data_IF_724770007304
#
_entry.id   IF_724770007304
#
_cell.length_a   1.000
_cell.length_b   1.000
_cell.length_c   1.000
_cell.angle_alpha   90.00
_cell.angle_beta   90.00
_cell.angle_gamma   90.00
#
_symmetry.space_group_name_H-M   'P 1'
#
loop_
_entity.id
_entity.type
_entity.pdbx_description
1 polymer ?
#
# COMPACT_ATOMS: atom_id res chain seq x y z
N UNK A 1 22.72 5.55 27.65
CA UNK A 1 23.19 6.22 26.11
C UNK A 1 23.41 4.73 25.32
N UNK A 2 21.60 4.17 24.78
CA UNK A 2 21.94 3.37 24.06
C UNK A 2 20.74 4.10 22.73
N UNK A 3 21.32 3.90 21.60
CA UNK A 3 20.41 4.09 20.36
C UNK A 3 19.45 3.27 20.53
N UNK A 4 18.04 3.67 20.33
CA UNK A 4 16.15 2.69 20.28
C UNK A 4 16.81 1.57 18.57
N UNK A 5 17.14 0.17 19.20
CA UNK A 5 17.36 -0.63 18.46
C UNK A 5 16.20 -0.59 16.70
N UNK A 6 16.61 -0.91 15.69
CA UNK A 6 16.21 -0.86 14.32
C UNK A 6 14.85 -1.83 15.27
N UNK A 7 15.16 -2.86 16.16
CA UNK A 7 13.68 -3.58 16.46
C UNK A 7 12.75 -2.44 17.07
N UNK A 8 13.20 -1.80 18.17
CA UNK A 8 12.27 -0.97 18.80
C UNK A 8 11.55 0.11 18.13
N UNK A 9 12.02 0.52 16.76
CA UNK A 9 11.59 1.41 15.86
C UNK A 9 10.54 0.45 14.96
N UNK A 10 10.78 -0.84 14.64
CA UNK A 10 9.94 -1.96 14.21
C UNK A 10 8.79 -2.22 14.98
N UNK A 11 9.09 -2.12 16.19
CA UNK A 11 7.68 -2.13 17.50
C UNK A 11 6.62 -0.73 17.42
N UNK A 12 7.61 0.00 16.90
CA UNK A 12 6.46 1.47 17.27
C UNK A 12 5.77 1.58 15.62
N UNK A 13 6.40 1.20 14.26
CA UNK A 13 6.17 1.29 12.89
C UNK A 13 5.01 0.24 12.95
N UNK A 14 4.92 -0.89 14.25
CA UNK A 14 4.13 -1.99 13.96
C UNK A 14 2.47 -1.59 14.62
N UNK A 15 2.73 -0.92 15.71
CA UNK A 15 1.87 -0.46 16.57
C UNK A 15 0.83 0.55 15.64
N UNK A 16 1.59 1.55 14.63
CA UNK A 16 0.47 2.37 13.74
C UNK A 16 -0.06 1.82 12.63
N UNK A 17 0.28 0.66 12.53
CA UNK A 17 -0.77 0.59 11.14
C UNK A 17 -1.62 -1.01 11.75
N UNK A 18 -2.79 -0.45 11.75
CA UNK A 18 -3.84 -1.36 12.44
C UNK A 18 -4.08 -3.20 11.29
N UNK A 19 -2.93 -3.90 11.16
CA UNK A 19 -3.04 -5.30 11.12
C UNK A 19 -2.82 -5.58 12.17
N UNK A 20 -3.26 -7.36 12.22
CA UNK A 20 -3.09 -7.86 13.20
C UNK A 20 -1.10 -7.54 13.54
N UNK A 21 -0.90 -7.98 15.16
CA UNK A 21 0.02 -7.73 15.59
C UNK A 21 1.25 -7.72 15.03
N UNK A 22 2.01 -7.66 15.06
CA UNK A 22 3.25 -7.68 13.72
C UNK A 22 4.09 -9.02 14.35
N UNK A 23 3.69 -9.37 15.64
CA UNK A 23 4.05 -10.56 15.68
C UNK A 23 3.65 -12.06 14.97
N UNK A 24 2.36 -11.93 14.73
CA UNK A 24 1.79 -12.97 13.80
C UNK A 24 2.12 -12.86 12.69
N UNK A 25 2.75 -11.65 12.30
CA UNK A 25 2.99 -11.73 10.38
C UNK A 25 4.28 -12.27 10.51
N UNK A 26 5.09 -11.49 11.50
CA UNK A 26 6.55 -12.06 11.80
C UNK A 26 6.60 -13.64 12.39
N UNK A 27 5.91 -14.40 12.60
CA UNK A 27 5.64 -15.77 13.27
C UNK A 27 5.00 -16.67 11.84
N UNK A 28 4.07 -15.76 11.44
CA UNK A 28 3.79 -16.35 9.40
C UNK A 28 4.89 -16.98 8.70
N UNK A 29 6.07 -15.49 8.61
CA UNK A 29 7.33 -15.46 8.06
C UNK A 29 8.17 -16.44 8.51
N UNK A 30 8.25 -16.40 9.91
CA UNK A 30 9.45 -17.07 10.82
C UNK A 30 9.04 -18.42 10.49
N UNK A 31 7.72 -19.19 10.74
CA UNK A 31 6.99 -20.45 10.03
C UNK A 31 7.29 -20.95 8.87
N UNK A 32 6.89 -19.86 7.48
CA UNK A 32 7.26 -19.72 6.03
C UNK A 32 8.45 -20.35 5.85
N UNK A 33 9.71 -19.58 6.45
CA UNK A 33 10.60 -19.67 6.53
C UNK A 33 11.53 -20.94 6.80
N UNK A 34 10.98 -21.27 8.18
CA UNK A 34 11.12 -22.90 9.05
C UNK A 34 10.60 -24.17 8.28
N UNK A 35 9.38 -23.64 7.25
CA UNK A 35 8.72 -24.35 6.50
C UNK A 35 9.50 -24.96 5.24
N UNK A 36 10.07 -23.76 4.68
CA UNK A 36 10.69 -23.28 3.70
C UNK A 36 12.64 -24.34 4.03
N UNK A 37 13.12 -24.08 5.07
CA UNK A 37 14.24 -24.51 5.67
C UNK A 37 14.06 -26.58 6.18
N UNK A 38 12.94 -26.62 6.60
CA UNK A 38 12.22 -28.14 6.86
C UNK A 38 12.31 -28.83 5.63
N UNK A 39 11.60 -28.28 4.24
CA UNK A 39 11.45 -28.52 3.68
C UNK A 39 13.40 -28.84 2.36
N UNK A 40 13.71 -29.58 2.55
CA UNK A 40 14.95 -29.72 1.50
C UNK A 40 14.17 -28.66 -0.09
N UNK A 41 15.08 -28.23 -0.20
CA UNK A 41 14.76 -27.33 -1.76
C UNK A 41 14.64 -28.43 -2.93
N UNK A 42 15.31 -29.79 -2.91
CA UNK A 42 15.04 -30.90 -3.40
C UNK A 42 14.28 -31.74 -3.31
N UNK A 43 13.38 -31.39 -2.46
CA UNK A 43 12.17 -31.81 -2.27
C UNK A 43 11.26 -31.09 -2.83
N UNK A 44 10.96 -29.60 -3.08
CA UNK A 44 10.08 -29.00 -3.59
C UNK A 44 10.16 -29.60 -4.97
N UNK A 45 8.85 -30.82 -5.26
CA UNK A 45 8.31 -30.80 -6.74
C UNK A 45 7.94 -29.67 -7.02
N UNK A 46 8.19 -28.74 -7.74
CA UNK A 46 8.12 -27.72 -8.92
C UNK A 46 7.02 -28.91 -9.84
N UNK A 47 5.74 -28.80 -9.49
CA UNK A 47 4.82 -29.59 -9.75
C UNK A 47 4.99 -29.73 -11.33
N UNK A 48 5.27 -30.42 -11.78
CA UNK A 48 5.13 -30.81 -13.72
C UNK A 48 3.76 -30.34 -14.18
N UNK A 49 3.80 -29.30 -15.10
CA UNK A 49 2.30 -29.06 -15.61
C UNK A 49 1.07 -29.66 -16.06
N UNK A 50 1.45 -31.16 -16.00
CA UNK A 50 1.06 -32.50 -16.55
C UNK A 50 0.59 -32.94 -15.15
N UNK A 51 0.88 -32.68 -13.74
CA UNK A 51 0.40 -32.79 -12.54
C UNK A 51 -0.51 -31.64 -12.36
N UNK A 52 -0.54 -30.86 -13.04
CA UNK A 52 -1.99 -30.04 -12.32
C UNK A 52 -2.93 -30.60 -13.61
N UNK A 53 -4.04 -30.96 -12.16
CA UNK A 53 -5.35 -31.49 -13.05
C UNK A 53 -6.32 -30.64 -14.07
N UNK A 54 -6.10 -30.40 -15.37
CA UNK A 54 -7.14 -29.33 -16.08
C UNK A 54 -7.83 -28.63 -15.54
N UNK A 55 -7.74 -27.35 -14.72
CA UNK A 55 -8.98 -26.90 -14.97
C UNK A 55 -9.73 -26.40 -15.70
N UNK A 56 -10.99 -27.28 -15.70
CA UNK A 56 -11.59 -27.55 -17.20
C UNK A 56 -12.45 -25.92 -17.25
N UNK A 57 -12.09 -25.23 -16.32
CA UNK A 57 -12.70 -23.50 -16.26
C UNK A 57 -11.81 -23.02 -14.86
N UNK A 58 -11.79 -21.99 -15.25
CA UNK A 58 -11.08 -20.58 -14.21
C UNK A 58 -11.47 -19.20 -14.83
N UNK A 59 -11.68 -18.41 -13.56
CA UNK A 59 -12.06 -17.64 -13.96
C UNK A 59 -11.32 -16.28 -13.25
N UNK A 60 -10.69 -15.42 -13.94
CA UNK A 60 -9.66 -14.63 -13.69
C UNK A 60 -9.91 -12.94 -13.77
N UNK A 61 -9.60 -12.57 -12.60
CA UNK A 61 -9.37 -10.44 -12.70
C UNK A 61 -8.09 -10.21 -13.24
N UNK A 62 -8.07 -9.43 -13.87
CA UNK A 62 -6.28 -8.94 -14.23
C UNK A 62 -6.61 -7.25 -13.65
N UNK A 63 -5.99 -7.26 -13.18
CA UNK A 63 -5.85 -5.56 -12.94
C UNK A 63 -4.27 -4.86 -13.18
N UNK A 64 -4.44 -3.79 -13.98
CA UNK A 64 -3.25 -2.75 -14.34
C UNK A 64 -3.80 -1.32 -14.17
N UNK A 65 -2.79 -0.18 -13.89
CA UNK A 65 -2.86 0.90 -13.44
C UNK A 65 -2.17 2.04 -13.85
N UNK A 66 -2.26 2.82 -14.63
CA UNK A 66 -0.96 3.89 -14.65
C UNK A 66 -1.29 4.98 -14.25
N UNK A 67 -0.02 5.85 -14.24
CA UNK A 67 -0.19 7.41 -13.52
C UNK A 67 0.42 8.41 -14.45
N UNK A 68 0.20 9.64 -14.39
CA UNK A 68 1.22 10.58 -15.56
C UNK A 68 1.14 11.29 -14.17
N UNK A 69 2.80 11.89 -13.76
CA UNK A 69 2.89 12.73 -13.24
C UNK A 69 3.75 14.11 -14.00
N UNK A 70 3.35 15.13 -13.59
CA UNK A 70 3.70 16.48 -14.36
C UNK A 70 4.22 17.51 -12.71
N UNK A 71 5.16 17.61 -12.57
CA UNK A 71 5.99 18.50 -11.31
C UNK A 71 5.81 20.13 -11.90
N UNK A 72 5.06 21.59 -10.84
CA UNK A 72 4.78 23.02 -11.42
C UNK A 72 5.50 23.65 -9.97
N UNK A 73 5.98 24.36 -10.62
CA UNK A 73 5.85 25.28 -9.05
C UNK A 73 5.38 25.27 -8.15
N UNK A 74 5.45 24.83 -6.77
CA UNK A 74 4.64 24.58 -5.50
C UNK A 74 3.83 23.52 -5.82
N UNK A 75 3.62 22.65 -6.25
CA UNK A 75 3.29 21.43 -6.34
C UNK A 75 3.14 20.34 -7.83
N UNK A 76 2.65 18.68 -7.33
CA UNK A 76 2.80 17.80 -8.20
C UNK A 76 1.47 17.98 -8.96
N UNK A 77 1.19 17.48 -10.11
CA UNK A 77 -0.43 17.67 -10.55
C UNK A 77 0.13 16.08 -10.67
N UNK A 78 -0.84 14.80 -10.48
CA UNK A 78 -1.44 13.30 -11.17
C UNK A 78 -2.45 13.48 -11.41
N UNK A 79 -2.72 12.30 -12.42
CA UNK A 79 -3.72 11.53 -13.57
C UNK A 79 -3.47 10.68 -13.46
N UNK A 80 -4.33 9.52 -12.65
CA UNK A 80 -4.47 8.24 -12.58
C UNK A 80 -5.97 7.26 -13.38
N UNK A 81 -5.28 6.32 -14.15
CA UNK A 81 -6.34 5.46 -14.41
C UNK A 81 -6.22 4.12 -14.04
N UNK A 82 -7.50 3.58 -13.87
CA UNK A 82 -7.36 2.33 -13.62
C UNK A 82 -8.33 1.09 -14.38
N UNK A 83 -7.32 -0.23 -15.15
CA UNK A 83 -8.48 -1.28 -15.85
C UNK A 83 -8.32 -2.70 -15.24
N UNK A 84 -9.81 -2.84 -14.98
CA UNK A 84 -9.83 -4.42 -14.67
C UNK A 84 -10.53 -4.73 -15.46
N UNK A 85 -10.09 -6.00 -15.68
CA UNK A 85 -10.97 -7.05 -16.77
C UNK A 85 -11.15 -8.57 -16.36
N UNK A 86 -12.17 -8.91 -16.14
CA UNK A 86 -12.39 -10.04 -16.13
C UNK A 86 -12.67 -11.35 -17.66
N UNK A 87 -11.89 -12.32 -17.16
CA UNK A 87 -12.15 -13.18 -18.32
C UNK A 87 -12.16 -15.15 -17.54
N UNK A 88 -12.69 -15.32 -18.28
CA UNK A 88 -12.68 -17.09 -18.55
C UNK A 88 -12.01 -18.16 -19.17
N UNK A 89 -11.21 -18.77 -18.58
CA UNK A 89 -10.28 -19.43 -19.41
C UNK A 89 -10.45 -21.10 -19.21
N UNK A 90 -10.89 -21.58 -20.60
CA UNK A 90 -10.85 -23.30 -20.78
C UNK A 90 -9.74 -23.49 -21.51
N UNK A 91 -9.19 -24.11 -20.69
CA UNK A 91 -8.00 -24.57 -22.15
C UNK A 91 -7.17 -23.81 -22.10
N UNK A 92 -6.95 -23.65 -23.70
CA UNK A 92 -6.75 -22.79 -24.58
C UNK A 92 -7.60 -21.27 -24.19
N UNK A 93 -8.63 -21.63 -24.47
CA UNK A 93 -9.50 -20.53 -24.63
C UNK A 93 -9.68 -19.59 -23.53
N UNK A 94 -9.66 -18.08 -24.36
CA UNK A 94 -9.66 -17.11 -23.12
C UNK A 94 -10.86 -16.31 -23.31
N UNK A 95 -12.08 -16.08 -22.62
CA UNK A 95 -13.29 -15.14 -23.21
C UNK A 95 -13.08 -14.26 -22.27
N UNK A 96 -13.70 -13.38 -22.52
CA UNK A 96 -13.67 -11.57 -22.09
C UNK A 96 -14.89 -12.19 -21.99
N UNK A 97 -15.13 -11.63 -20.60
CA UNK A 97 -17.09 -11.52 -19.62
C UNK A 97 -16.96 -10.02 -19.60
N UNK A 98 -16.37 -9.19 -18.41
CA UNK A 98 -16.63 -8.31 -18.80
C UNK A 98 -15.23 -7.06 -18.27
N UNK A 99 -15.86 -5.61 -17.98
CA UNK A 99 -14.15 -4.70 -17.17
C UNK A 99 -14.86 -4.04 -16.77
N UNK A 100 -14.22 -3.25 -15.88
CA UNK A 100 -14.17 -1.99 -15.07
C UNK A 100 -12.68 -0.86 -15.20
N UNK A 101 -13.46 0.35 -15.09
CA UNK A 101 -12.48 1.47 -15.65
C UNK A 101 -12.76 2.55 -14.56
N UNK A 102 -11.65 2.74 -13.94
CA UNK A 102 -11.52 4.08 -13.21
C UNK A 102 -10.43 4.73 -14.25
N UNK A 103 -11.69 6.08 -14.72
CA UNK A 103 -10.98 6.84 -15.34
C UNK A 103 -10.47 8.29 -15.57
N UNK A 104 -9.40 8.86 -15.77
CA UNK A 104 -8.88 9.99 -15.83
C UNK A 104 -9.75 10.97 -15.47
N UNK A 105 -10.49 11.33 -15.85
CA UNK A 105 -11.59 12.96 -15.50
C UNK A 105 -12.16 12.63 -13.95
N UNK A 106 -12.28 11.37 -13.57
CA UNK A 106 -12.61 11.06 -11.93
C UNK A 106 -10.89 11.40 -10.92
N UNK A 107 -10.26 11.05 -11.79
CA UNK A 107 -9.03 10.43 -10.58
C UNK A 107 -7.87 11.67 -11.18
N UNK A 108 -8.34 13.12 -10.98
CA UNK A 108 -7.12 14.49 -11.42
C UNK A 108 -6.93 14.95 -9.70
N UNK A 109 -5.51 15.00 -9.70
CA UNK A 109 -5.14 15.14 -8.24
C UNK A 109 -4.26 16.39 -8.13
N UNK A 110 -4.09 17.13 -7.04
CA UNK A 110 -3.08 18.07 -7.00
C UNK A 110 -2.60 17.92 -5.86
N UNK A 111 -0.97 17.42 -5.97
CA UNK A 111 -0.06 16.88 -5.08
C UNK A 111 0.56 17.71 -4.42
N UNK A 112 -0.19 18.13 -2.85
CA UNK A 112 0.62 19.11 -1.93
C UNK A 112 0.64 18.23 -0.86
N UNK A 113 2.33 19.07 0.11
CA UNK A 113 2.95 19.90 -0.89
C UNK A 113 4.17 19.01 -1.47
N UNK A 114 4.82 20.24 -2.68
CA UNK A 114 6.07 18.97 -3.57
C UNK A 114 7.08 18.50 -2.71
N UNK A 115 6.72 17.03 -2.51
CA UNK A 115 7.91 16.01 -2.23
C UNK A 115 7.40 15.45 -2.44
N UNK A 116 8.68 14.09 -2.96
CA UNK A 116 8.32 12.61 -3.53
C UNK A 116 7.15 12.44 -4.11
N UNK A 117 6.86 13.31 -5.21
CA UNK A 117 5.35 13.21 -6.24
C UNK A 117 5.58 12.23 -6.85
N UNK A 118 6.25 11.50 -7.70
CA UNK A 118 6.66 10.20 -7.95
C UNK A 118 5.70 9.30 -7.38
N UNK A 119 7.03 9.25 -6.07
CA UNK A 119 6.71 7.99 -4.81
C UNK A 119 5.10 7.93 -4.51
N UNK A 120 4.44 9.63 -4.30
CA UNK A 120 3.29 9.44 -3.92
C UNK A 120 2.24 9.45 -4.50
N UNK A 121 2.60 9.50 -5.81
CA UNK A 121 1.43 9.27 -7.14
C UNK A 121 1.75 7.58 -7.25
N UNK A 122 2.71 6.90 -6.99
CA UNK A 122 2.28 5.78 -7.17
C UNK A 122 1.81 4.47 -6.09
N UNK A 123 2.06 5.58 -4.71
CA UNK A 123 1.22 5.07 -3.62
C UNK A 123 -0.37 5.13 -3.59
N UNK A 124 -0.74 6.32 -4.33
CA UNK A 124 -2.11 6.59 -4.51
C UNK A 124 -2.61 5.72 -5.54
N UNK A 125 -2.01 5.45 -6.87
CA UNK A 125 -2.37 4.21 -8.32
C UNK A 125 -2.70 3.18 -7.68
N UNK A 126 -1.32 2.61 -6.74
CA UNK A 126 -2.01 1.41 -5.72
C UNK A 126 -2.80 1.50 -4.91
N UNK A 127 -3.08 2.55 -4.47
CA UNK A 127 -4.81 2.18 -3.38
C UNK A 127 -5.88 2.42 -4.64
N UNK A 128 -5.60 2.67 -5.66
CA UNK A 128 -6.78 2.96 -6.64
C UNK A 128 -6.93 1.62 -7.43
N UNK A 129 -5.74 1.02 -7.48
CA UNK A 129 -5.71 -0.32 -8.46
C UNK A 129 -6.35 -1.50 -7.15
N UNK A 130 -6.19 -1.61 -6.18
CA UNK A 130 -6.49 -2.38 -4.88
C UNK A 130 -8.37 -2.19 -5.01
N UNK A 131 -8.87 -1.07 -4.59
CA UNK A 131 -10.56 -0.75 -4.60
C UNK A 131 -11.25 -0.91 -5.46
N UNK A 132 -10.19 -1.29 -7.24
CA UNK A 132 -10.93 -1.64 -8.62
C UNK A 132 -10.83 -3.40 -8.33
N UNK A 133 -9.62 -3.73 -8.00
CA UNK A 133 -9.46 -5.33 -8.12
C UNK A 133 -10.67 -5.30 -6.86
N UNK A 134 -10.55 -5.15 -5.50
CA UNK A 134 -11.67 -5.21 -4.24
C UNK A 134 -13.08 -5.47 -5.60
N UNK A 135 -13.69 -4.48 -5.48
CA UNK A 135 -14.57 -4.22 -6.06
C UNK A 135 -15.27 -5.38 -7.43
N UNK A 136 -14.46 -5.34 -8.82
CA UNK A 136 -14.78 -6.58 -9.47
C UNK A 136 -14.61 -8.20 -9.10
N UNK A 137 -13.54 -8.18 -7.76
CA UNK A 137 -13.99 -9.45 -6.81
C UNK A 137 -15.31 -9.89 -6.31
N UNK A 138 -15.55 -8.72 -5.51
CA UNK A 138 -16.99 -8.71 -4.67
C UNK A 138 -18.04 -8.85 -5.56
N UNK A 139 -17.84 -7.89 -7.03
CA UNK A 139 -19.33 -7.96 -7.67
C UNK A 139 -19.29 -8.86 -8.76
N UNK A 140 -18.58 -9.93 -8.92
CA UNK A 140 -18.82 -11.13 -9.62
C UNK A 140 -19.28 -12.47 -8.68
N UNK A 141 -19.43 -13.05 -8.95
CA UNK A 141 -19.67 -14.54 -7.93
C UNK A 141 -18.35 -15.33 -9.17
N UNK A 142 -18.00 -16.50 -8.34
CA UNK A 142 -17.16 -17.54 -8.71
C UNK A 142 -15.76 -17.25 -9.72
N UNK A 143 -14.91 -16.42 -8.89
CA UNK A 143 -13.92 -15.70 -9.15
C UNK A 143 -13.15 -16.96 -8.63
N UNK A 144 -11.78 -17.43 -9.62
CA UNK A 144 -11.12 -18.26 -8.83
C UNK A 144 -9.74 -17.51 -8.33
N UNK A 145 -9.06 -16.22 -9.25
CA UNK A 145 -8.10 -15.41 -8.85
C UNK A 145 -8.13 -14.31 -9.03
N UNK A 146 -7.44 -13.41 -8.54
CA UNK A 146 -7.02 -11.91 -8.76
C UNK A 146 -5.39 -12.16 -9.08
N UNK A 147 -5.47 -11.46 -10.04
CA UNK A 147 -3.98 -10.97 -10.49
C UNK A 147 -3.77 -9.21 -10.84
N UNK A 148 -2.71 -8.88 -9.61
CA UNK A 148 -2.28 -7.74 -9.76
C UNK A 148 -0.66 -7.51 -10.55
N UNK A 149 -0.72 -6.07 -10.91
CA UNK A 149 0.43 -5.67 -11.68
C UNK A 149 1.75 -5.42 -10.58
N UNK A 150 3.08 -6.01 -10.89
CA UNK A 150 3.87 -5.75 -9.56
C UNK A 150 4.08 -6.57 -8.67
N UNK A 151 4.45 -5.92 -7.27
CA UNK A 151 4.98 -7.17 -6.35
C UNK A 151 4.52 -6.95 -5.07
N UNK A 152 3.92 -8.38 -4.24
CA UNK A 152 3.28 -7.89 -3.21
C UNK A 152 4.06 -7.42 -2.07
N UNK A 153 5.55 -8.03 -2.08
CA UNK A 153 6.61 -7.40 -1.29
C UNK A 153 7.09 -6.08 -1.50
N UNK A 154 6.57 -5.39 -2.65
CA UNK A 154 7.05 -4.05 -2.90
C UNK A 154 5.64 -3.12 -2.42
N UNK A 155 4.49 -3.61 -2.82
CA UNK A 155 3.21 -3.24 -1.94
C UNK A 155 3.50 -3.07 -0.35
N UNK A 156 3.61 -3.97 0.15
CA UNK A 156 4.03 -4.06 1.85
C UNK A 156 5.24 -3.16 2.34
N UNK A 157 6.58 -3.47 1.74
CA UNK A 157 7.55 -2.46 2.13
C UNK A 157 7.34 -1.23 1.73
N UNK A 158 6.91 -0.71 0.22
CA UNK A 158 6.84 0.76 -0.28
C UNK A 158 6.24 1.92 0.97
N UNK A 159 5.12 1.49 1.61
CA UNK A 159 4.78 2.48 3.12
C UNK A 159 6.13 2.44 4.17
N UNK A 160 7.15 1.78 4.32
CA UNK A 160 8.59 1.80 5.32
C UNK A 160 9.06 2.45 5.04
N UNK A 161 9.60 2.23 3.70
CA UNK A 161 10.57 3.01 3.14
C UNK A 161 10.10 4.58 2.78
N UNK A 162 9.09 4.83 2.12
CA UNK A 162 8.74 6.19 2.12
C UNK A 162 8.82 7.38 3.27
N UNK A 163 7.62 6.54 4.07
CA UNK A 163 7.35 7.22 5.82
C UNK A 163 8.59 7.03 6.59
N UNK A 164 9.46 6.12 6.73
CA UNK A 164 10.28 6.12 7.76
C UNK A 164 11.49 7.23 7.78
N UNK A 165 11.52 7.57 6.38
CA UNK A 165 12.44 9.17 6.14
C UNK A 165 12.20 10.06 6.48
N UNK A 166 10.83 10.53 6.37
CA UNK A 166 9.60 11.37 6.84
C UNK A 166 9.72 11.39 8.04
N UNK A 167 9.39 10.13 8.71
CA UNK A 167 9.31 10.41 10.43
C UNK A 167 9.95 10.23 11.10
N UNK A 168 11.74 10.16 10.32
CA UNK A 168 13.31 10.57 10.76
C UNK A 168 13.14 11.76 10.83
N UNK A 169 13.18 12.27 9.78
CA UNK A 169 12.94 14.19 9.42
C UNK A 169 12.23 14.72 10.47
N UNK A 170 11.16 14.62 10.76
CA UNK A 170 10.17 15.13 11.58
C UNK A 170 10.73 14.66 12.51
N UNK A 171 10.80 13.57 13.39
CA UNK A 171 11.87 13.27 14.72
C UNK A 171 12.97 13.70 14.77
N UNK A 172 13.94 13.91 14.33
CA UNK A 172 15.36 14.56 14.86
C UNK A 172 15.41 16.19 14.33
N UNK A 173 14.23 16.99 13.69
CA UNK A 173 14.08 18.57 14.00
C UNK A 173 13.21 18.80 14.75
N UNK A 174 12.52 18.06 15.43
CA UNK A 174 11.85 17.57 16.41
C UNK A 174 12.58 18.23 17.92
N UNK A 175 13.45 17.02 17.88
CA UNK A 175 14.21 16.87 19.37
C UNK A 175 15.57 17.40 18.75
N UNK A 176 16.19 18.37 17.99
CA UNK A 176 16.72 19.56 17.91
C UNK A 176 15.81 21.07 18.45
N UNK A 177 14.77 21.12 18.23
CA UNK A 177 14.33 22.13 18.33
C UNK A 177 13.95 22.26 20.26
N UNK A 178 13.88 21.06 20.38
CA UNK A 178 13.16 21.19 21.97
C UNK A 178 14.51 20.96 22.87
N UNK A 179 15.42 20.38 22.58
CA UNK A 179 17.08 19.78 23.15
C UNK A 179 16.21 18.56 24.01
N UNK A 180 17.88 18.44 24.51
CA UNK A 180 17.70 17.10 25.13
C UNK A 180 17.72 16.40 26.39
N UNK A 181 16.21 16.43 26.75
CA UNK A 181 15.45 15.84 27.56
C UNK A 181 15.02 14.67 27.20
N UNK A 182 15.95 13.44 27.24
CA UNK A 182 14.98 12.28 26.06
C UNK A 182 13.97 12.07 27.01
N UNK A 183 13.69 12.43 27.65
CA UNK A 183 12.54 11.25 28.05
C UNK A 183 10.73 12.01 28.47
N UNK A 184 10.81 13.14 27.92
CA UNK A 184 10.01 14.44 27.30
C UNK A 184 9.55 13.67 25.63
N UNK A 185 10.91 13.75 25.20
CA UNK A 185 10.86 13.87 23.56
C UNK A 185 9.94 12.56 23.03
N UNK A 186 9.54 10.99 23.44
CA UNK A 186 9.38 10.12 22.96
C UNK A 186 7.70 10.38 23.43
N UNK A 187 7.71 10.40 24.54
CA UNK A 187 5.76 10.79 24.57
C UNK A 187 5.52 11.75 23.62
N UNK A 188 5.78 12.64 23.26
CA UNK A 188 5.31 13.98 23.03
C UNK A 188 5.46 12.99 21.50
N UNK A 189 6.40 12.56 20.44
CA UNK A 189 6.09 11.86 19.31
C UNK A 189 4.93 11.17 19.24
N UNK A 190 4.74 10.03 20.64
CA UNK A 190 4.24 9.00 20.50
C UNK A 190 2.32 10.11 20.11
N UNK A 191 2.52 10.85 21.29
CA UNK A 191 1.32 11.69 21.14
C UNK A 191 0.59 12.31 20.11
N UNK A 192 1.98 13.01 19.31
CA UNK A 192 1.69 13.76 17.52
C UNK A 192 1.33 12.39 16.79
N UNK A 193 2.19 10.80 17.18
CA UNK A 193 1.33 10.11 15.97
C UNK A 193 0.34 9.53 16.54
N UNK A 194 -0.36 9.29 17.54
CA UNK A 194 -1.40 8.90 17.80
C UNK A 194 -2.47 9.59 17.29
N UNK A 195 -2.57 11.56 17.14
CA UNK A 195 -3.58 12.26 17.01
C UNK A 195 -3.65 12.15 15.35
N UNK A 196 -2.32 12.33 15.06
CA UNK A 196 -2.39 11.76 13.02
C UNK A 196 -3.29 10.68 12.91
N UNK A 197 -2.78 8.91 13.91
CA UNK A 197 -3.57 7.98 13.41
C UNK A 197 -5.04 8.55 13.32
N UNK A 198 -5.80 8.74 14.25
CA UNK A 198 -7.20 8.79 14.43
C UNK A 198 -7.92 9.80 13.67
N UNK A 199 -7.24 11.13 13.48
CA UNK A 199 -7.50 11.82 12.40
C UNK A 199 -7.63 11.17 11.11
N UNK A 200 -6.47 10.46 10.74
CA UNK A 200 -5.99 9.65 9.22
C UNK A 200 -6.85 8.87 9.42
N UNK A 201 -7.40 8.05 10.22
CA UNK A 201 -8.93 6.74 10.64
C UNK A 201 -10.03 7.39 10.07
N UNK A 202 -10.52 8.41 11.04
CA UNK A 202 -11.58 9.16 10.24
C UNK A 202 -12.11 9.50 9.18
N UNK A 203 -10.69 10.24 8.65
CA UNK A 203 -10.59 10.74 7.22
C UNK A 203 -11.02 9.44 6.30
N UNK A 204 -10.48 8.65 6.81
CA UNK A 204 -10.57 7.20 5.71
C UNK A 204 -11.74 6.94 5.62
N UNK A 205 -11.94 6.23 7.01
CA UNK A 205 -13.89 6.06 6.81
C UNK A 205 -14.64 6.74 6.09
N UNK A 206 -14.71 7.91 6.26
CA UNK A 206 -15.26 8.52 5.27
C UNK A 206 -15.37 9.04 3.81
N UNK A 207 -13.93 8.70 3.54
CA UNK A 207 -13.32 8.07 2.08
C UNK A 207 -14.17 6.54 1.69
N UNK A 208 -14.03 5.65 2.24
CA UNK A 208 -14.01 4.58 2.09
C UNK A 208 -15.51 3.85 2.82
N UNK A 209 -16.63 5.20 2.75
CA UNK A 209 -17.96 5.00 3.35
C UNK A 209 -18.64 4.04 2.59
N UNK A 210 -18.49 3.98 1.11
CA UNK A 210 -18.93 3.87 0.04
C UNK A 210 -18.50 2.20 -0.96
N UNK A 211 -18.56 1.68 -1.19
CA UNK A 211 -18.26 0.49 -1.78
C UNK A 211 -17.56 0.86 -3.42
N UNK A 212 -18.15 1.44 -4.14
CA UNK A 212 -18.12 1.93 -5.56
C UNK A 212 -16.77 2.41 -5.51
N UNK A 213 -15.90 1.96 -6.50
CA UNK A 213 -14.52 2.78 -7.09
C UNK A 213 -14.66 3.78 -7.05
N UNK A 214 -16.06 4.65 -8.19
CA UNK A 214 -15.63 5.71 -8.69
C UNK A 214 -16.10 6.83 -7.67
N UNK A 215 -17.28 6.36 -6.79
CA UNK A 215 -17.23 7.20 -5.72
C UNK A 215 -15.89 7.49 -4.48
N UNK A 216 -15.83 6.35 -4.24
CA UNK A 216 -14.23 6.19 -3.47
C UNK A 216 -13.39 7.52 -3.68
N UNK A 217 -12.72 6.71 -4.81
CA UNK A 217 -11.88 8.14 -5.74
C UNK A 217 -12.07 9.56 -5.86
N UNK A 218 -13.25 9.43 -5.90
CA UNK A 218 -13.91 11.09 -6.14
C UNK A 218 -13.95 11.90 -4.64
N UNK A 219 -14.27 10.90 -3.64
CA UNK A 219 -14.58 11.60 -2.46
C UNK A 219 -13.27 11.89 -2.13
N UNK A 220 -12.02 10.68 -2.14
CA UNK A 220 -10.60 10.71 -2.04
C UNK A 220 -9.78 11.99 -2.85
N UNK A 221 -10.31 12.39 -3.74
CA UNK A 221 -9.92 13.61 -4.74
C UNK A 221 -10.16 15.22 -4.11
N UNK A 222 -11.29 14.77 -3.71
CA UNK A 222 -12.42 16.42 -3.48
C UNK A 222 -11.80 16.34 -1.86
N UNK A 223 -11.35 15.37 -1.13
CA UNK A 223 -11.15 15.56 0.12
C UNK A 223 -9.53 15.34 0.59
N UNK A 224 -8.98 15.32 -0.51
CA UNK A 224 -7.87 15.19 -0.40
C UNK A 224 -6.87 16.09 0.72
N UNK A 225 -7.20 17.59 0.28
CA UNK A 225 -6.14 18.95 1.02
C UNK A 225 -6.92 18.85 2.23
N UNK A 226 -8.19 18.97 2.32
CA UNK A 226 -9.17 19.25 3.74
C UNK A 226 -8.43 18.19 4.74
N UNK A 227 -8.65 16.77 4.31
CA UNK A 227 -8.39 15.62 4.98
C UNK A 227 -6.64 16.03 5.54
N UNK A 228 -5.83 16.45 4.71
CA UNK A 228 -3.87 16.58 5.02
C UNK A 228 -4.32 18.02 6.07
N UNK A 229 -5.15 18.61 5.76
CA UNK A 229 -5.06 19.67 6.58
C UNK A 229 -5.64 19.70 8.16
N UNK A 230 -6.48 18.86 8.12
CA UNK A 230 -7.36 18.41 9.04
C UNK A 230 -6.29 17.80 10.30
N UNK A 231 -5.93 16.78 9.52
CA UNK A 231 -4.68 15.57 10.13
C UNK A 231 -4.03 16.76 10.78
N UNK A 232 -3.22 17.08 9.96
CA UNK A 232 -2.08 18.82 10.59
C UNK A 232 -2.39 19.59 11.44
N UNK A 233 -3.75 20.07 11.42
CA UNK A 233 -4.14 20.65 12.67
C UNK A 233 -4.75 20.50 14.30
N UNK A 234 -5.28 19.37 13.70
CA UNK A 234 -5.37 18.04 14.67
C UNK A 234 -4.01 18.17 16.05
N UNK A 235 -3.05 18.07 15.17
CA UNK A 235 -1.36 18.41 15.61
C UNK A 235 -0.93 19.40 16.48
N UNK A 236 -1.22 20.48 15.59
CA UNK A 236 -0.95 21.87 15.92
C UNK A 236 -1.66 22.96 17.14
N UNK A 237 -3.11 22.20 16.97
CA UNK A 237 -3.96 22.90 18.57
C UNK A 237 -3.88 22.01 19.32
N UNK A 238 -3.30 21.24 19.07
CA UNK A 238 -3.17 20.28 20.42
C UNK A 238 -1.98 20.01 21.17
N UNK A 239 -0.60 20.51 20.20
CA UNK A 239 0.74 20.21 20.42
C UNK A 239 1.75 21.22 20.71
N UNK A 240 2.06 21.75 21.14
CA UNK A 240 3.16 22.78 20.69
C UNK A 240 4.47 22.40 20.04
N UNK A 241 4.27 22.80 18.89
CA UNK A 241 4.85 22.40 17.79
C UNK A 241 5.47 23.28 17.18
N UNK A 242 7.00 23.21 17.44
CA UNK A 242 8.06 24.59 17.06
C UNK A 242 7.69 24.72 15.43
N UNK A 243 8.06 25.94 15.27
CA UNK A 243 7.90 27.02 13.40
C UNK A 243 8.74 25.49 12.58
N UNK A 244 9.92 25.83 13.00
CA UNK A 244 11.09 24.62 12.03
C UNK A 244 10.96 22.97 11.81
N UNK A 245 9.59 22.36 12.98
CA UNK A 245 9.52 20.75 12.54
C UNK A 245 7.98 21.02 11.50
N UNK A 246 7.10 22.29 11.40
CA UNK A 246 6.09 22.52 10.72
C UNK A 246 6.47 22.07 9.10
N UNK A 247 7.25 22.25 8.56
CA UNK A 247 7.62 21.45 6.64
C UNK A 247 7.75 19.84 7.46
N UNK A 248 8.70 19.51 8.18
CA UNK A 248 8.34 17.98 8.11
C UNK A 248 7.12 17.60 8.64
N UNK A 249 6.41 17.63 9.49
CA UNK A 249 5.51 17.27 9.88
C UNK A 249 4.39 17.23 9.19
N UNK A 250 4.22 18.49 8.47
CA UNK A 250 3.04 18.34 7.06
C UNK A 250 3.79 17.00 5.92
N UNK A 251 4.68 17.05 5.99
CA UNK A 251 5.43 15.97 4.82
C UNK A 251 5.04 14.59 5.29
N UNK A 252 5.64 14.20 6.65
CA UNK A 252 5.22 12.97 7.19
C UNK A 252 3.72 12.71 7.41
N UNK A 253 2.93 13.78 7.79
CA UNK A 253 1.30 13.81 7.65
C UNK A 253 0.52 12.97 6.35
N UNK A 254 1.08 13.81 5.17
CA UNK A 254 0.72 13.81 3.61
C UNK A 254 0.94 12.02 3.30
N UNK A 255 2.40 11.81 3.50
CA UNK A 255 2.55 10.80 2.88
C UNK A 255 1.64 9.58 3.70
N UNK A 256 1.49 9.72 5.14
CA UNK A 256 1.05 8.59 6.24
C UNK A 256 -0.27 8.92 5.90
N UNK A 257 -1.12 9.65 5.42
CA UNK A 257 -2.17 9.60 4.51
C UNK A 257 -2.33 8.70 3.72
N UNK A 258 -1.74 9.23 2.47
CA UNK A 258 -1.84 8.37 0.93
C UNK A 258 -1.22 7.01 1.51
N UNK A 259 -0.43 6.45 2.10
CA UNK A 259 -0.02 5.45 2.43
C UNK A 259 -1.36 4.46 3.38
N UNK A 260 -2.03 5.14 4.40
CA UNK A 260 -3.05 4.44 4.57
C UNK A 260 -4.13 4.56 4.03
N UNK A 261 -4.37 5.35 2.69
CA UNK A 261 -5.17 4.79 1.92
C UNK A 261 -4.87 3.94 1.23
N UNK A 262 -4.03 3.43 0.51
CA UNK A 262 -3.40 3.09 -0.11
C UNK A 262 -3.26 1.42 0.92
N UNK A 263 -3.52 1.46 2.36
CA UNK A 263 -3.64 -0.14 2.79
C UNK A 263 -4.84 -0.54 3.19
N UNK A 264 -5.68 1.10 3.44
CA UNK A 264 -6.98 0.32 3.42
C UNK A 264 -7.64 -0.05 2.23
N UNK A 265 -6.74 0.37 1.10
CA UNK A 265 -7.42 -0.47 0.58
C UNK A 265 -6.87 -2.02 0.22
N UNK A 266 -5.56 -2.21 0.32
CA UNK A 266 -5.22 -3.33 0.31
C UNK A 266 -5.65 -4.48 1.20
N UNK A 267 -6.34 -3.81 2.77
CA UNK A 267 -6.55 -4.26 3.54
C UNK A 267 -8.39 -5.39 2.94
N UNK A 268 -9.23 -4.13 1.87
CA UNK A 268 -10.40 -4.52 1.30
C UNK A 268 -10.12 -5.21 0.67
N UNK A 269 -9.09 -5.72 0.04
CA UNK A 269 -9.20 -6.37 -1.00
C UNK A 269 -8.87 -7.85 -0.86
N UNK A 270 -8.07 -7.91 0.73
CA UNK A 270 -7.55 -9.17 1.08
C UNK A 270 -8.67 -9.68 1.76
N UNK A 271 -9.99 -9.14 2.76
CA UNK A 271 -11.10 -9.42 3.25
C UNK A 271 -11.69 -10.16 2.08
N UNK A 272 -11.42 -9.22 0.76
CA UNK A 272 -13.23 -10.17 -0.04
C UNK A 272 -12.46 -11.34 -0.63
N UNK A 273 -11.42 -11.48 -0.61
CA UNK A 273 -10.36 -12.30 -0.92
C UNK A 273 -10.05 -13.54 -0.21
N UNK A 274 -10.43 -13.23 1.11
CA UNK A 274 -10.58 -14.26 1.98
C UNK A 274 -11.89 -14.62 2.63
N UNK A 275 -12.95 -13.85 1.72
CA UNK A 275 -14.00 -14.49 2.50
C UNK A 275 -14.68 -15.47 0.88
N UNK A 276 -14.01 -14.70 0.08
CA UNK A 276 -14.85 -15.96 -0.89
C UNK A 276 -13.96 -16.85 -1.35
N UNK A 277 -12.70 -16.98 -0.90
CA UNK A 277 -11.27 -17.94 -1.41
C UNK A 277 -10.38 -17.96 -2.39
N UNK A 278 -10.93 -16.64 -2.85
CA UNK A 278 -10.04 -15.98 -4.06
C UNK A 278 -8.64 -16.01 -3.86
N UNK A 279 -7.64 -16.18 -4.93
CA UNK A 279 -6.23 -16.40 -5.10
C UNK A 279 -5.88 -15.24 -5.30
N UNK A 280 -5.08 -14.60 -4.42
CA UNK A 280 -4.73 -13.01 -5.00
C UNK A 280 -3.27 -13.31 -5.71
N UNK A 281 -3.21 -12.56 -6.62
CA UNK A 281 -1.53 -13.05 -7.31
C UNK A 281 -0.80 -12.19 -7.17
N UNK A 282 0.45 -11.54 -7.73
CA UNK A 282 1.45 -10.25 -7.87
C UNK A 282 1.88 -10.43 -9.37
N UNK A 283 1.95 -9.99 -10.14
CA UNK A 283 3.07 -10.46 -11.38
C UNK A 283 3.72 -9.35 -10.87
N UNK A 284 5.26 -9.01 -11.24
CA UNK A 284 6.18 -8.14 -10.79
C UNK A 284 7.13 -8.28 -12.92
N UNK A 285 6.41 -7.33 -13.54
CA UNK A 285 7.83 -7.64 -14.37
C UNK A 285 8.96 -7.13 -14.36
N UNK A 286 9.60 -6.97 -13.42
CA UNK A 286 10.85 -7.07 -12.99
C UNK A 286 11.47 -7.78 -13.70
N UNK A 287 12.87 -7.47 -14.35
CA UNK A 287 13.55 -7.91 -15.86
C UNK A 287 14.56 -8.62 -15.12
N UNK A 288 14.32 -9.08 -13.39
CA UNK A 288 15.07 -10.57 -13.10
C UNK A 288 15.07 -11.51 -13.40
N UNK A 289 14.10 -11.99 -14.64
CA UNK A 289 14.03 -13.06 -15.54
C UNK A 289 15.26 -13.26 -16.47
N UNK A 290 15.81 -12.49 -16.62
CA UNK A 290 17.07 -12.34 -17.09
C UNK A 290 18.32 -13.04 -16.63
N UNK A 291 18.09 -13.08 -15.33
CA UNK A 291 19.08 -13.37 -14.16
C UNK A 291 18.85 -15.51 -13.87
N UNK A 292 17.50 -15.37 -14.31
CA UNK A 292 16.73 -16.86 -14.07
C UNK A 292 17.56 -17.31 -15.37
N UNK A 293 17.68 -16.41 -16.15
CA UNK A 293 17.75 -17.42 -17.80
C UNK A 293 19.51 -17.53 -18.15
N UNK A 294 20.46 -17.00 -17.24
CA UNK A 294 21.71 -16.86 -17.39
C UNK A 294 22.25 -18.00 -16.87
N UNK A 295 21.48 -18.83 -16.09
CA UNK A 295 22.15 -20.34 -16.04
C UNK A 295 21.22 -21.21 -16.43
N UNK A 296 22.04 -21.36 -17.93
CA UNK A 296 21.74 -22.99 -18.60
C UNK A 296 23.25 -22.81 -18.25
N UNK A 297 24.23 -23.23 -17.55
CA UNK A 297 25.31 -23.73 -18.69
C UNK A 297 24.87 -25.02 -19.37
N UNK A 298 25.09 -25.04 -20.94
CA UNK A 298 25.27 -25.80 -21.69
C UNK A 298 27.03 -26.17 -21.37
N UNK A 299 27.21 -27.17 -20.46
CA UNK A 299 28.61 -28.10 -20.45
C UNK A 299 28.83 -28.60 -18.82
#
# INVERSE_FOLDING_TARGET
MRALSSYDIAKLIAKMIPFEPVERVLDELTRSKEIFREMNPSEIKVGKLDEIEPYEEARGIFVDGSNVVSERRGAGIAIFSVASLLFSIRGSDLTFESKYLLTPDLCFLFLVPRFYVGTRANTIMRGLENIVAAYMAEKNENIDFVMMDGSFASVLLSPKWGIQHLYSDFYLVLRESIGDKSVDIDKKVIDICEKISIATMEALNDIFKENDPKAIARRFVEKYVESIAKIYDSVLDSCDIPDSVRIPLMNFVTMFFETNFSMMALKRLMEIAGKKDIFLMWLNKEPESRTLTKKSPNK
#
